data_IF_764819730281
#
_entry.id   IF_764819730281
#
_cell.length_a   1.000
_cell.length_b   1.000
_cell.length_c   1.000
_cell.angle_alpha   90.00
_cell.angle_beta   90.00
_cell.angle_gamma   90.00
#
_symmetry.space_group_name_H-M   'P 1'
#
loop_
_entity.id
_entity.type
_entity.pdbx_description
1 polymer ?
#
# COMPACT_ATOMS: atom_id res chain seq x y z
N UNK A 1 -14.51 42.38 17.72
CA UNK A 1 -13.03 42.25 16.43
C UNK A 1 -12.16 41.74 17.40
N UNK A 2 -12.44 40.43 17.45
CA UNK A 2 -11.59 38.93 17.25
C UNK A 2 -11.41 38.07 16.18
N UNK A 3 -9.82 38.95 15.69
CA UNK A 3 -9.29 38.11 14.67
C UNK A 3 -8.85 37.06 15.04
N UNK A 4 -9.93 36.47 14.52
CA UNK A 4 -9.04 34.46 14.08
C UNK A 4 -7.98 34.46 13.85
N UNK A 5 -6.97 33.68 14.77
CA UNK A 5 -5.60 33.33 13.87
C UNK A 5 -5.75 32.11 13.32
N UNK A 6 -5.96 31.80 11.76
CA UNK A 6 -5.76 30.31 11.64
C UNK A 6 -4.18 30.08 11.48
N UNK A 7 -4.20 29.15 12.13
CA UNK A 7 -3.03 27.99 12.14
C UNK A 7 -2.69 27.29 11.05
N UNK A 8 -2.08 27.87 10.40
CA UNK A 8 -1.97 26.89 9.08
C UNK A 8 -0.91 25.96 9.25
N UNK A 9 -1.32 24.61 9.79
CA UNK A 9 -0.73 23.39 10.35
C UNK A 9 0.44 23.13 8.90
N UNK A 10 1.62 23.92 9.10
CA UNK A 10 2.71 23.14 8.10
C UNK A 10 2.51 21.58 8.17
N UNK A 11 1.99 20.69 7.17
CA UNK A 11 2.26 19.73 7.31
C UNK A 11 4.16 19.02 7.50
N UNK A 12 4.51 18.41 8.22
CA UNK A 12 5.86 18.27 8.57
C UNK A 12 6.28 17.33 7.46
N UNK A 13 6.90 17.27 6.51
CA UNK A 13 7.47 16.74 5.45
C UNK A 13 7.60 15.20 6.13
N UNK A 14 6.30 14.04 5.57
CA UNK A 14 6.71 12.60 5.93
C UNK A 14 8.23 12.44 5.14
N UNK A 15 8.81 11.86 6.53
CA UNK A 15 10.34 11.52 5.90
C UNK A 15 9.80 10.41 4.73
N UNK A 16 10.38 10.74 3.69
CA UNK A 16 10.10 10.13 2.48
C UNK A 16 10.89 8.77 3.10
N UNK A 17 10.30 7.66 3.09
CA UNK A 17 11.06 6.18 3.20
C UNK A 17 12.25 6.09 2.50
N UNK A 18 12.56 6.39 1.37
CA UNK A 18 13.49 6.32 0.39
C UNK A 18 15.16 7.36 0.60
N UNK A 19 14.68 8.53 1.52
CA UNK A 19 15.86 8.97 2.07
C UNK A 19 16.43 8.56 3.28
N UNK A 20 15.75 7.51 3.92
CA UNK A 20 16.23 6.55 5.36
C UNK A 20 16.98 5.78 4.42
N UNK A 21 16.13 4.83 3.37
CA UNK A 21 16.73 3.57 3.30
C UNK A 21 18.19 3.79 2.62
N UNK A 22 18.03 4.83 1.53
CA UNK A 22 18.88 5.57 0.49
C UNK A 22 19.96 6.18 1.32
N UNK A 23 19.97 6.42 2.41
CA UNK A 23 21.12 7.13 3.05
C UNK A 23 21.90 5.96 4.19
N UNK A 24 21.04 4.78 4.40
CA UNK A 24 21.63 3.87 5.14
C UNK A 24 22.57 2.87 4.27
N UNK A 25 21.84 2.75 2.89
CA UNK A 25 22.08 2.11 1.89
C UNK A 25 23.44 2.17 1.41
N UNK A 26 24.22 3.78 1.33
CA UNK A 26 25.01 4.86 1.28
C UNK A 26 26.69 3.78 2.18
N UNK A 27 26.21 3.58 3.35
CA UNK A 27 26.91 3.09 4.07
C UNK A 27 26.96 1.47 4.82
N UNK A 28 26.16 0.90 3.70
CA UNK A 28 25.67 -0.58 4.15
C UNK A 28 26.08 -1.26 2.84
N UNK A 29 26.96 -2.21 2.58
CA UNK A 29 27.28 -2.75 1.29
C UNK A 29 26.16 -3.89 0.88
N UNK A 30 26.00 -4.44 2.18
CA UNK A 30 25.08 -5.27 1.64
C UNK A 30 23.91 -5.01 1.48
N UNK A 31 23.06 -3.66 1.91
CA UNK A 31 22.16 -2.90 1.39
C UNK A 31 22.28 -2.38 -0.26
N UNK A 32 23.68 -1.91 -0.65
CA UNK A 32 24.01 -1.25 -1.78
C UNK A 32 23.64 -2.29 -3.06
N UNK A 33 24.45 -3.94 -2.20
CA UNK A 33 24.27 -5.22 -3.19
C UNK A 33 23.06 -5.25 -3.60
N UNK A 34 22.21 -5.84 -2.44
CA UNK A 34 20.83 -6.01 -2.64
C UNK A 34 20.29 -5.19 -3.70
N UNK A 35 20.33 -3.72 -3.92
CA UNK A 35 19.67 -2.66 -4.52
C UNK A 35 20.51 -2.75 -5.62
N UNK A 36 21.69 -3.20 -6.11
CA UNK A 36 21.70 -3.28 -7.54
C UNK A 36 21.27 -4.60 -8.04
N UNK A 37 21.58 -5.68 -6.82
CA UNK A 37 20.72 -7.01 -7.77
C UNK A 37 18.87 -6.87 -7.93
N UNK A 38 18.33 -5.76 -7.66
CA UNK A 38 16.52 -5.79 -8.02
C UNK A 38 16.59 -4.67 -8.85
N UNK A 39 17.93 -4.07 -9.24
CA UNK A 39 17.56 -2.78 -10.18
C UNK A 39 16.78 -2.93 -10.92
N UNK A 40 17.54 -4.42 -12.15
CA UNK A 40 16.88 -4.23 -13.77
C UNK A 40 15.21 -5.23 -13.45
N UNK A 41 14.81 -5.55 -12.39
CA UNK A 41 13.53 -5.70 -12.18
C UNK A 41 12.45 -4.67 -11.60
N UNK A 42 13.22 -3.85 -11.21
CA UNK A 42 12.73 -2.62 -10.43
C UNK A 42 12.22 -1.47 -11.74
N UNK A 43 13.35 -1.56 -12.69
CA UNK A 43 13.14 -0.60 -14.21
C UNK A 43 12.40 -1.39 -15.03
N UNK A 44 12.25 -2.73 -14.95
CA UNK A 44 11.28 -3.36 -16.02
C UNK A 44 9.95 -3.05 -15.20
N UNK A 45 9.74 -3.19 -13.96
CA UNK A 45 8.28 -2.69 -13.08
C UNK A 45 8.03 -0.97 -13.48
N UNK A 46 8.58 -0.64 -13.30
CA UNK A 46 8.33 0.77 -13.93
C UNK A 46 8.09 1.41 -15.22
N UNK A 47 8.78 0.73 -16.41
CA UNK A 47 8.20 0.94 -17.30
C UNK A 47 7.67 -0.40 -17.88
N UNK A 48 6.44 -1.15 -17.09
CA UNK A 48 5.96 -2.07 -17.90
C UNK A 48 4.85 -1.96 -18.48
N UNK A 49 4.53 -2.16 -19.77
CA UNK A 49 3.65 -1.73 -20.75
C UNK A 49 2.29 -1.50 -20.80
N UNK A 50 2.19 -2.61 -19.30
CA UNK A 50 0.46 -2.20 -18.68
C UNK A 50 -0.12 -1.10 -18.71
N UNK A 51 1.06 0.47 -18.17
CA UNK A 51 0.73 1.42 -18.10
C UNK A 51 0.24 2.62 -19.06
N UNK A 52 0.67 2.00 -20.05
CA UNK A 52 0.56 2.74 -21.19
C UNK A 52 -0.99 2.43 -21.82
N UNK A 53 -1.37 0.90 -21.36
CA UNK A 53 -2.67 0.49 -21.90
C UNK A 53 -3.44 0.86 -21.20
N UNK A 54 -3.42 1.73 -19.92
CA UNK A 54 -4.76 2.34 -19.30
C UNK A 54 -5.35 3.87 -19.55
N UNK A 55 -6.00 3.76 -20.77
CA UNK A 55 -6.05 4.82 -21.42
C UNK A 55 -6.93 5.42 -21.40
N UNK A 56 -8.47 4.51 -20.97
CA UNK A 56 -9.71 4.75 -20.98
C UNK A 56 -10.34 4.39 -19.45
N UNK A 57 -11.30 5.28 -19.04
CA UNK A 57 -12.22 4.74 -17.73
C UNK A 57 -12.07 2.95 -17.41
N UNK A 58 -12.92 2.06 -18.63
CA UNK A 58 -12.74 0.84 -18.70
C UNK A 58 -11.92 0.29 -18.48
N UNK A 59 -10.54 0.52 -18.72
CA UNK A 59 -9.36 -0.05 -18.45
C UNK A 59 -9.00 0.41 -17.05
N UNK A 60 -9.22 1.81 -16.43
CA UNK A 60 -8.97 1.77 -14.99
C UNK A 60 -9.10 1.05 -14.29
N UNK A 61 -11.10 1.31 -14.35
CA UNK A 61 -11.95 0.17 -13.85
C UNK A 61 -10.97 -1.04 -13.26
N UNK A 62 -10.86 -1.84 -14.86
CA UNK A 62 -10.32 -3.23 -15.08
C UNK A 62 -9.05 -3.12 -13.90
N UNK A 63 -8.16 -2.46 -14.27
CA UNK A 63 -6.74 -2.35 -13.40
C UNK A 63 -7.28 -2.36 -11.91
N UNK A 64 -7.98 -1.36 -11.22
CA UNK A 64 -8.52 -1.08 -9.96
C UNK A 64 -9.11 -2.23 -9.36
N UNK A 65 -9.82 -3.01 -10.13
CA UNK A 65 -10.53 -4.45 -9.76
C UNK A 65 -9.58 -5.27 -9.18
N UNK A 66 -7.78 -5.28 -10.15
CA UNK A 66 -7.24 -6.27 -9.77
C UNK A 66 -6.13 -5.83 -8.67
N UNK A 67 -6.21 -4.39 -8.62
CA UNK A 67 -4.74 -4.00 -7.87
C UNK A 67 -5.21 -3.65 -6.13
N UNK A 68 -6.43 -3.65 -6.21
CA UNK A 68 -7.29 -3.70 -4.85
C UNK A 68 -6.96 -4.82 -3.97
N UNK A 69 -6.40 -5.73 -4.07
CA UNK A 69 -6.06 -6.80 -3.92
C UNK A 69 -4.23 -6.39 -3.27
N UNK A 70 -3.37 -6.38 -3.57
CA UNK A 70 -2.43 -5.42 -3.73
C UNK A 70 -2.18 -4.50 -2.38
N UNK A 71 -3.25 -3.63 -2.64
CA UNK A 71 -3.27 -2.86 -1.53
C UNK A 71 -4.16 -3.16 -0.39
N UNK A 72 -4.88 -4.14 -0.49
CA UNK A 72 -5.74 -5.34 0.79
C UNK A 72 -4.35 -6.06 1.09
N UNK A 73 -3.29 -6.78 0.69
CA UNK A 73 -2.14 -7.58 1.06
C UNK A 73 -1.06 -7.00 1.46
N UNK A 74 -0.96 -5.56 1.02
CA UNK A 74 0.26 -4.85 1.55
C UNK A 74 -0.38 -4.25 3.53
N UNK A 75 -1.15 -4.36 3.54
CA UNK A 75 -1.62 -4.33 4.98
C UNK A 75 -1.22 -5.48 5.96
N UNK A 76 -0.72 -6.52 5.07
CA UNK A 76 -1.25 -8.31 6.14
C UNK A 76 0.49 -8.16 6.33
N UNK A 77 1.09 -7.83 5.22
CA UNK A 77 2.63 -7.25 5.39
C UNK A 77 3.22 -6.70 6.33
N UNK A 78 2.64 -5.54 6.13
CA UNK A 78 2.80 -3.79 7.47
C UNK A 78 1.97 -4.85 8.82
N UNK A 79 0.84 -5.52 9.18
CA UNK A 79 0.59 -6.06 10.44
C UNK A 79 1.46 -7.38 10.80
N UNK A 80 2.36 -8.22 10.27
CA UNK A 80 3.28 -9.07 10.48
C UNK A 80 3.88 -8.32 10.99
N UNK A 81 4.65 -7.27 10.32
CA UNK A 81 6.07 -6.44 10.89
C UNK A 81 5.38 -5.84 12.06
N UNK A 82 4.43 -5.32 12.33
CA UNK A 82 3.88 -4.41 13.84
C UNK A 82 3.93 -5.44 14.48
N UNK A 83 3.68 -6.56 14.30
CA UNK A 83 3.40 -8.08 15.53
C UNK A 83 4.37 -8.57 16.15
N UNK A 84 5.85 -8.58 15.14
CA UNK A 84 7.16 -8.74 15.50
C UNK A 84 8.00 -7.59 15.32
N UNK A 85 8.29 -6.73 15.56
CA UNK A 85 8.75 -5.87 15.96
C UNK A 85 8.54 -4.47 16.84
N UNK A 86 6.91 -4.52 16.77
CA UNK A 86 6.19 -3.74 18.31
C UNK A 86 5.43 -4.94 19.24
N UNK A 87 5.69 -4.56 20.20
CA UNK A 87 4.09 -5.57 21.04
C UNK A 87 3.13 -4.86 20.58
N UNK A 88 2.27 -6.41 20.08
CA UNK A 88 0.85 -5.63 20.00
C UNK A 88 -0.36 -6.63 21.12
N UNK A 89 0.38 -7.50 21.68
CA UNK A 89 -0.07 -8.06 23.34
C UNK A 89 -0.22 -7.57 24.47
N UNK A 90 -0.82 -8.23 25.40
CA UNK A 90 -1.26 -8.25 26.93
C UNK A 90 -0.72 -9.05 27.54
N UNK A 91 0.32 -8.99 28.53
CA UNK A 91 0.76 -8.15 28.76
C UNK A 91 2.08 -7.26 27.83
N UNK A 92 2.46 -6.02 27.63
CA UNK A 92 3.12 -5.37 26.72
C UNK A 92 4.89 -5.43 27.73
N UNK A 93 5.35 -5.89 26.30
CA UNK A 93 7.07 -6.26 26.60
C UNK A 93 7.87 -5.43 25.24
N UNK A 94 8.46 -4.45 25.66
CA UNK A 94 9.22 -3.92 24.47
C UNK A 94 10.02 -4.66 23.40
N UNK A 95 9.80 -4.55 22.26
CA UNK A 95 10.48 -5.48 21.34
C UNK A 95 11.47 -4.27 20.48
N UNK A 96 12.30 -5.05 19.41
CA UNK A 96 13.25 -3.75 19.11
C UNK A 96 13.69 -2.42 19.52
N UNK A 97 14.12 -1.83 18.45
CA UNK A 97 14.66 -0.45 18.86
C UNK A 97 13.57 0.59 19.27
N UNK A 98 13.92 1.84 19.43
CA UNK A 98 12.39 1.99 19.91
C UNK A 98 12.00 3.23 18.46
N UNK A 99 13.45 3.75 17.98
CA UNK A 99 13.49 4.00 16.56
C UNK A 99 12.64 3.02 15.62
N UNK A 100 12.73 1.84 15.42
CA UNK A 100 12.24 0.99 14.60
C UNK A 100 10.61 0.75 14.87
N UNK A 101 10.48 0.71 16.13
CA UNK A 101 8.92 0.65 16.80
C UNK A 101 8.32 1.99 16.40
N UNK A 102 8.74 3.25 16.37
CA UNK A 102 8.66 4.56 15.74
C UNK A 102 7.68 4.19 14.21
N UNK A 103 8.97 3.57 13.78
CA UNK A 103 9.20 3.45 12.03
C UNK A 103 7.66 2.97 11.85
N UNK A 104 7.67 1.78 12.30
CA UNK A 104 6.34 0.79 11.97
C UNK A 104 5.06 1.47 12.40
N UNK A 105 5.01 1.83 13.59
CA UNK A 105 3.90 2.44 13.89
C UNK A 105 3.12 3.88 13.67
N UNK A 106 4.56 4.71 13.30
CA UNK A 106 4.39 5.82 11.84
C UNK A 106 3.24 5.67 10.60
N UNK A 107 4.04 4.06 10.24
CA UNK A 107 3.33 3.66 8.69
C UNK A 107 1.72 2.79 8.81
N UNK A 108 1.82 2.17 10.35
CA UNK A 108 0.38 1.76 10.50
C UNK A 108 -0.66 3.09 10.95
N UNK A 109 0.07 3.65 11.58
CA UNK A 109 -1.01 5.08 12.07
C UNK A 109 -1.78 5.66 10.11
N UNK A 110 -0.71 5.97 9.50
CA UNK A 110 -1.00 6.99 7.99
C UNK A 110 -1.94 5.20 7.42
N UNK A 111 -1.27 4.26 6.85
CA UNK A 111 -2.30 3.31 6.23
C UNK A 111 -3.15 2.72 6.90
N UNK A 112 -3.69 2.78 8.05
CA UNK A 112 -4.97 1.93 8.82
C UNK A 112 -5.88 3.17 9.10
N UNK A 113 -5.39 4.14 9.82
CA UNK A 113 -5.98 5.75 10.26
C UNK A 113 -5.57 6.92 9.29
N UNK A 114 -5.44 7.54 8.51
CA UNK A 114 -4.70 8.63 7.96
C UNK A 114 -6.04 9.15 7.91
N UNK A 115 -6.12 10.82 7.54
CA UNK A 115 -6.68 11.74 7.72
C UNK A 115 -7.65 11.48 6.12
N UNK A 116 -8.96 11.53 7.01
CA UNK A 116 -9.65 11.65 5.69
C UNK A 116 -9.89 13.05 4.94
N UNK A 117 -9.68 13.31 3.83
CA UNK A 117 -10.21 14.78 2.91
C UNK A 117 -11.90 14.93 3.23
N UNK A 118 -12.49 14.13 3.78
CA UNK A 118 -14.12 14.78 3.92
C UNK A 118 -14.17 15.38 5.63
N UNK A 119 -13.29 14.44 6.14
CA UNK A 119 -13.11 14.82 7.85
C UNK A 119 -13.16 13.29 8.60
N UNK A 120 -12.25 13.20 9.43
CA UNK A 120 -12.15 12.24 10.48
C UNK A 120 -10.82 11.30 9.93
N UNK A 121 -11.05 9.65 9.38
CA UNK A 121 -10.15 9.19 9.53
C UNK A 121 -10.19 7.84 8.73
N UNK A 122 -9.52 7.50 7.42
CA UNK A 122 -9.73 6.64 6.68
C UNK A 122 -8.75 5.88 6.43
N UNK A 123 -8.79 4.53 6.31
CA UNK A 123 -7.78 3.50 5.73
C UNK A 123 -7.55 3.82 4.61
N UNK A 124 -6.28 3.71 4.12
CA UNK A 124 -5.83 3.72 2.73
C UNK A 124 -6.81 2.69 1.81
N UNK A 125 -7.01 1.17 2.05
CA UNK A 125 -7.77 0.62 1.71
C UNK A 125 -8.73 1.04 1.45
N UNK A 126 -9.94 1.52 2.62
CA UNK A 126 -10.86 2.08 2.42
C UNK A 126 -11.23 3.11 1.58
N UNK A 127 -10.16 3.78 1.58
CA UNK A 127 -9.93 5.29 0.75
C UNK A 127 -9.97 4.47 -1.07
N UNK A 128 -9.34 3.46 -0.99
CA UNK A 128 -9.26 3.14 -2.26
C UNK A 128 -10.72 2.72 -3.14
N UNK A 129 -11.09 2.05 -2.16
CA UNK A 129 -13.01 1.35 -2.48
C UNK A 129 -13.41 2.47 -3.11
N UNK A 130 -13.13 3.81 -2.00
CA UNK A 130 -13.77 4.92 -2.38
C UNK A 130 -13.64 5.93 -3.47
N UNK A 131 -11.90 5.69 -4.25
CA UNK A 131 -11.75 6.01 -5.52
C UNK A 131 -12.11 5.17 -6.79
N UNK A 132 -12.25 3.19 -6.16
CA UNK A 132 -12.98 2.29 -7.37
C UNK A 132 -14.45 3.04 -7.55
N UNK A 133 -15.46 3.25 -6.20
CA UNK A 133 -16.51 3.87 -6.35
C UNK A 133 -16.62 4.78 -7.37
N UNK A 134 -16.09 5.79 -7.01
CA UNK A 134 -15.96 6.94 -8.11
C UNK A 134 -15.63 7.02 -9.37
N UNK A 135 -14.27 5.36 -10.08
CA UNK A 135 -14.43 5.23 -11.03
C UNK A 135 -15.34 4.66 -11.69
N UNK A 136 -16.11 3.99 -10.95
CA UNK A 136 -17.70 2.89 -11.14
C UNK A 136 -16.85 1.20 -11.65
N UNK A 137 -15.73 1.22 -11.00
CA UNK A 137 -15.20 0.03 -10.20
C UNK A 137 -15.48 -0.84 -9.41
N UNK A 138 -15.74 -2.23 -9.93
CA UNK A 138 -16.71 -2.84 -8.91
C UNK A 138 -15.78 -3.49 -7.61
N UNK A 139 -15.82 -3.22 -6.50
CA UNK A 139 -15.13 -3.75 -5.55
C UNK A 139 -15.60 -5.37 -4.55
N UNK A 140 -17.07 -5.59 -5.20
CA UNK A 140 -17.68 -6.51 -4.50
C UNK A 140 -16.86 -7.63 -4.36
N UNK A 141 -15.90 -8.25 -5.07
CA UNK A 141 -14.99 -9.53 -5.14
C UNK A 141 -14.19 -9.56 -3.68
N UNK A 142 -13.47 -7.97 -3.70
CA UNK A 142 -12.51 -7.66 -2.41
C UNK A 142 -13.47 -8.11 -1.13
N UNK A 143 -14.38 -7.40 -0.99
CA UNK A 143 -15.68 -7.22 -0.01
C UNK A 143 -16.23 -8.91 -0.01
N UNK A 144 -16.17 -9.39 -0.63
CA UNK A 144 -16.60 -10.81 -0.19
C UNK A 144 -15.12 -11.58 0.34
N UNK A 145 -13.76 -11.31 -0.06
CA UNK A 145 -12.60 -11.84 0.49
C UNK A 145 -12.87 -11.53 2.31
N UNK A 146 -12.77 -9.94 2.48
CA UNK A 146 -12.84 -9.75 3.63
C UNK A 146 -13.80 -10.58 4.63
N UNK A 147 -15.41 -10.59 3.97
CA UNK A 147 -15.97 -11.28 4.87
C UNK A 147 -15.74 -12.49 5.12
N UNK A 148 -15.58 -13.36 4.03
CA UNK A 148 -14.94 -14.60 4.39
C UNK A 148 -14.11 -14.61 5.22
N UNK A 149 -12.82 -13.88 5.27
CA UNK A 149 -12.38 -14.18 6.14
C UNK A 149 -12.06 -13.54 7.93
N UNK A 150 -13.26 -12.38 7.63
CA UNK A 150 -13.71 -12.18 9.18
C UNK A 150 -14.50 -13.66 9.74
N UNK A 151 -14.99 -14.33 9.04
CA UNK A 151 -15.69 -15.15 9.08
C UNK A 151 -14.61 -16.56 9.40
N UNK A 152 -13.53 -16.71 9.04
CA UNK A 152 -12.57 -17.55 10.17
C UNK A 152 -12.19 -18.10 8.45
N UNK A 153 -12.70 -18.00 7.50
CA UNK A 153 -11.96 -18.69 6.48
C UNK A 153 -10.10 -18.27 6.12
N UNK A 154 -9.94 -19.40 5.63
CA UNK A 154 -8.11 -19.37 4.87
C UNK A 154 -8.58 -18.23 3.51
N UNK A 155 -7.16 -17.38 3.39
CA UNK A 155 -7.02 -16.31 2.53
C UNK A 155 -7.43 -17.58 1.12
N UNK A 156 -6.45 -18.35 0.69
CA UNK A 156 -7.04 -19.19 -0.48
C UNK A 156 -8.30 -19.40 -0.93
N UNK A 157 -8.96 -20.38 0.04
CA UNK A 157 -10.59 -20.63 0.35
C UNK A 157 -11.08 -19.01 0.30
N UNK A 158 -10.72 -17.77 0.30
CA UNK A 158 -11.68 -17.19 0.52
C UNK A 158 -11.29 -15.87 -0.75
N UNK A 159 -10.44 -16.22 -1.44
CA UNK A 159 -9.82 -15.64 -2.88
C UNK A 159 -10.96 -16.64 -3.88
N UNK A 160 -10.74 -17.45 -3.62
CA UNK A 160 -11.23 -18.80 -4.87
C UNK A 160 -13.31 -18.35 -4.66
N UNK A 161 -13.40 -18.56 -3.36
CA UNK A 161 -14.94 -17.94 -2.97
C UNK A 161 -15.92 -16.86 -3.80
N UNK A 162 -14.81 -16.05 -3.57
CA UNK A 162 -15.22 -14.40 -4.14
C UNK A 162 -14.94 -14.42 -5.76
N UNK A 163 -14.14 -15.41 -6.46
CA UNK A 163 -13.79 -15.45 -8.15
C UNK A 163 -12.54 -14.36 -7.95
N UNK A 164 -11.95 -14.41 -6.98
CA UNK A 164 -10.83 -13.16 -7.25
C UNK A 164 -10.20 -13.66 -8.60
N UNK A 165 -9.69 -12.27 -9.63
CA UNK A 165 -9.22 -12.37 -10.77
C UNK A 165 -8.23 -13.61 -10.54
N UNK A 166 -7.70 -14.39 -11.80
CA UNK A 166 -6.43 -14.88 -11.13
C UNK A 166 -4.89 -14.44 -10.96
N UNK A 167 -4.46 -13.74 -11.54
CA UNK A 167 -3.40 -12.94 -11.22
C UNK A 167 -3.16 -11.94 -9.97
N UNK A 168 -4.21 -11.17 -9.59
CA UNK A 168 -4.49 -10.57 -8.26
C UNK A 168 -4.38 -12.65 -6.92
N UNK A 169 -5.15 -13.17 -7.21
CA UNK A 169 -5.33 -14.21 -6.75
C UNK A 169 -3.97 -14.90 -6.51
N UNK A 170 -2.80 -15.21 -7.53
CA UNK A 170 -1.45 -15.52 -7.67
C UNK A 170 -0.60 -14.41 -6.86
N UNK A 171 -0.93 -13.27 -6.92
CA UNK A 171 -0.01 -12.37 -6.54
C UNK A 171 -0.24 -12.40 -5.04
N UNK A 172 -1.48 -12.37 -4.30
CA UNK A 172 -1.95 -12.53 -2.93
C UNK A 172 -0.75 -13.88 -2.11
N UNK A 173 -1.48 -14.91 -2.98
CA UNK A 173 -0.79 -16.03 -2.80
C UNK A 173 0.06 -15.88 -2.13
N UNK A 174 1.32 -15.38 -3.57
CA UNK A 174 2.99 -15.19 -3.19
C UNK A 174 3.25 -14.58 -2.08
N UNK A 175 2.41 -13.00 -1.74
CA UNK A 175 2.56 -12.43 -0.08
C UNK A 175 2.18 -13.60 0.85
N UNK A 176 1.15 -14.32 1.09
CA UNK A 176 1.17 -15.11 1.94
C UNK A 176 2.13 -16.74 2.36
N UNK A 177 2.79 -16.84 1.10
CA UNK A 177 3.92 -17.34 0.99
C UNK A 177 5.10 -17.55 2.05
N UNK A 178 5.37 -16.01 1.90
CA UNK A 178 6.43 -14.94 2.35
C UNK A 178 6.01 -15.29 3.83
N UNK A 179 4.94 -14.74 4.11
CA UNK A 179 4.99 -14.55 5.40
C UNK A 179 4.33 -16.06 6.26
N UNK A 180 3.92 -16.96 5.66
CA UNK A 180 3.70 -18.17 6.15
C UNK A 180 4.92 -18.83 6.02
N UNK A 181 6.57 -18.16 5.58
CA UNK A 181 8.10 -18.74 5.76
C UNK A 181 8.55 -18.46 7.17
N UNK A 182 7.61 -17.38 8.20
CA UNK A 182 7.84 -16.94 9.68
C UNK A 182 9.38 -16.15 9.55
N UNK A 183 9.69 -15.58 8.21
CA UNK A 183 11.46 -14.98 8.37
C UNK A 183 10.84 -13.57 7.84
N UNK A 184 11.18 -12.67 9.25
CA UNK A 184 10.82 -11.61 9.12
C UNK A 184 11.90 -10.73 8.50
N UNK A 185 13.10 -11.02 8.03
CA UNK A 185 14.15 -10.46 6.94
C UNK A 185 13.15 -10.48 5.99
N UNK A 186 12.43 -11.39 5.33
CA UNK A 186 11.80 -11.50 3.88
C UNK A 186 10.54 -10.61 4.12
N UNK A 187 10.07 -10.59 5.29
CA UNK A 187 9.07 -10.07 4.53
C UNK A 187 8.94 -8.35 4.80
N UNK A 188 10.47 -8.11 5.55
CA UNK A 188 10.51 -6.76 5.58
C UNK A 188 11.39 -6.35 4.15
N UNK A 189 12.20 -7.12 3.61
CA UNK A 189 11.90 -7.29 2.38
C UNK A 189 11.17 -7.09 0.98
N UNK A 190 10.29 -7.89 1.10
CA UNK A 190 8.67 -7.90 -0.02
C UNK A 190 8.27 -6.47 0.81
N UNK A 191 7.83 -6.39 1.91
CA UNK A 191 7.62 -5.10 2.19
C UNK A 191 8.04 -3.41 1.65
N UNK A 192 9.70 -3.31 2.13
CA UNK A 192 10.39 -1.98 1.72
C UNK A 192 10.71 -1.82 0.45
N UNK A 193 11.08 -3.25 0.02
CA UNK A 193 11.76 -3.19 -1.66
C UNK A 193 10.35 -3.50 -2.59
N UNK A 194 9.49 -4.19 -2.35
CA UNK A 194 8.46 -4.73 -3.17
C UNK A 194 7.34 -3.82 -3.63
N UNK A 195 7.29 -3.14 -2.39
CA UNK A 195 5.48 -2.20 -2.69
C UNK A 195 6.04 -0.90 -2.64
N UNK A 196 6.82 -0.28 -1.54
CA UNK A 196 6.57 0.97 -1.40
C UNK A 196 7.66 1.85 -2.38
N UNK A 197 8.23 1.27 -2.93
CA UNK A 197 8.95 2.15 -4.31
C UNK A 197 8.73 2.30 -5.32
N UNK A 198 7.76 1.71 -5.94
CA UNK A 198 7.15 1.52 -7.00
C UNK A 198 5.80 1.80 -7.94
N UNK A 199 4.84 2.47 -7.01
CA UNK A 199 3.60 2.53 -7.30
C UNK A 199 3.50 4.32 -7.36
N UNK A 200 3.81 5.35 -7.08
CA UNK A 200 3.82 6.56 -7.00
C UNK A 200 3.68 7.20 -8.61
N UNK A 201 5.15 7.43 -8.90
CA UNK A 201 5.21 8.22 -10.25
C UNK A 201 4.77 7.55 -11.45
N UNK A 202 4.22 6.56 -11.65
CA UNK A 202 3.59 5.69 -12.74
C UNK A 202 2.05 5.83 -12.58
N UNK A 203 1.72 6.17 -11.56
CA UNK A 203 -0.17 6.11 -11.49
C UNK A 203 -0.30 7.45 -11.67
N UNK A 204 0.58 8.39 -10.92
CA UNK A 204 0.17 10.14 -11.16
C UNK A 204 0.56 10.88 -12.57
N UNK A 205 1.16 10.04 -12.98
CA UNK A 205 1.11 10.63 -15.03
C UNK A 205 -0.09 9.84 -15.28
N UNK A 206 -0.24 8.61 -15.29
CA UNK A 206 -1.61 8.24 -16.31
C UNK A 206 -3.07 9.14 -15.33
N UNK A 207 -3.23 9.21 -14.38
CA UNK A 207 -4.49 9.86 -13.87
C UNK A 207 -4.64 10.98 -14.05
N UNK A 208 -3.11 11.66 -13.97
CA UNK A 208 -3.47 12.78 -14.58
C UNK A 208 -3.73 13.29 -16.15
N UNK A 209 -3.39 12.19 -17.03
CA UNK A 209 -3.87 12.28 -18.08
C UNK A 209 -4.83 12.03 -18.22
N UNK A 210 -5.59 10.84 -17.40
CA UNK A 210 -7.34 10.55 -17.54
C UNK A 210 -8.02 11.58 -16.90
N UNK A 211 -7.47 12.74 -16.01
CA UNK A 211 -8.53 13.49 -15.29
C UNK A 211 -8.01 15.02 -16.44
N UNK A 212 -7.17 15.32 -16.83
CA UNK A 212 -7.33 16.44 -18.13
C UNK A 212 -8.35 16.56 -18.54
N UNK A 213 -9.55 15.76 -18.52
CA UNK A 213 -10.95 15.99 -19.58
C UNK A 213 -11.45 15.67 -18.84
N UNK A 214 -12.00 14.84 -17.01
CA UNK A 214 -12.89 14.72 -15.95
C UNK A 214 -12.32 14.79 -14.75
N UNK A 215 -12.96 15.80 -13.66
CA UNK A 215 -12.91 15.69 -12.63
C UNK A 215 -13.60 14.54 -11.38
N UNK A 216 -13.69 13.21 -12.47
CA UNK A 216 -14.45 11.90 -11.96
C UNK A 216 -12.84 10.93 -11.08
N UNK A 217 -11.73 11.69 -10.49
CA UNK A 217 -10.16 10.48 -10.22
C UNK A 217 -10.04 11.45 -8.90
N UNK A 218 -10.84 12.11 -8.07
CA UNK A 218 -10.28 13.40 -7.27
C UNK A 218 -9.65 12.55 -6.17
N UNK A 219 -10.22 11.20 -5.71
CA UNK A 219 -10.24 10.15 -4.47
C UNK A 219 -9.14 9.54 -5.06
N UNK A 220 -8.98 9.07 -6.14
CA UNK A 220 -7.74 8.13 -6.50
C UNK A 220 -6.30 9.01 -6.80
N UNK A 221 -6.41 10.33 -7.07
CA UNK A 221 -5.35 11.29 -7.11
C UNK A 221 -4.83 11.28 -5.55
N UNK A 222 -5.66 12.00 -4.42
CA UNK A 222 -5.20 11.99 -3.04
C UNK A 222 -4.53 10.85 -2.77
N UNK A 223 -5.63 9.86 -3.10
CA UNK A 223 -4.57 8.08 -2.77
C UNK A 223 -3.10 7.95 -3.25
N UNK A 224 -2.86 9.27 -4.32
CA UNK A 224 -1.64 8.62 -4.65
C UNK A 224 -0.53 9.65 -4.54
N UNK A 225 -1.37 10.68 -3.91
CA UNK A 225 -0.23 11.97 -3.41
C UNK A 225 0.57 11.38 -1.76
#
# INVERSE_FOLDING_TARGET
>A
MTKSSTAVKTAQPQACYLCIISTQAATNPHLASLQADIQSLRTQLANHPLYGKINSQQKLQLFMEHHVYAVWDFMSLLKYLQHHLTCTQAPWVPKSTAELRFFINEIVLGEESDEDPTGGHISHFELYKRAMQEAGASFSSIDQVVISLQNGQIVSQALTQAQAPASAAAFVASTFEIIGRDRLHEVAAAFAFGREDLIPDMFLAMVKELNANDQQFNTFIYYLE
#
